data_IF_177218017827
#
_entry.id   IF_177218017827
#
_cell.length_a   1.000
_cell.length_b   1.000
_cell.length_c   1.000
_cell.angle_alpha   90.00
_cell.angle_beta   90.00
_cell.angle_gamma   90.00
#
_symmetry.space_group_name_H-M   'P 1'
#
loop_
_entity.id
_entity.type
_entity.pdbx_description
1 polymer ?
#
# COMPACT_ATOMS: atom_id res chain seq x y z
N UNK A 1 22.62 -9.46 -5.49
CA UNK A 1 21.28 -8.84 -5.48
C UNK A 1 21.24 -8.13 -4.02
N UNK A 2 21.42 -7.26 -3.80
CA UNK A 2 20.81 -6.84 -2.42
C UNK A 2 18.97 -6.77 -3.02
N UNK A 3 18.40 -6.81 -1.73
CA UNK A 3 17.02 -7.04 -2.13
C UNK A 3 16.87 -5.15 -1.92
N UNK A 4 16.46 -4.15 -3.01
CA UNK A 4 16.17 -3.08 -2.79
C UNK A 4 14.75 -2.89 -1.74
N UNK A 5 14.92 -2.49 -0.77
CA UNK A 5 14.11 -2.52 0.09
C UNK A 5 13.37 -0.36 0.12
N UNK A 6 12.30 -0.81 0.37
CA UNK A 6 11.70 0.56 0.82
C UNK A 6 10.93 0.85 1.57
N UNK A 7 11.43 2.07 2.62
CA UNK A 7 10.84 2.19 3.88
C UNK A 7 9.53 3.31 3.65
N UNK A 8 8.31 2.77 4.34
CA UNK A 8 7.17 3.36 4.88
C UNK A 8 7.29 4.52 5.02
N UNK A 9 6.63 5.34 4.84
CA UNK A 9 6.54 6.73 5.47
C UNK A 9 5.82 6.66 7.00
N UNK A 10 4.50 5.83 7.00
CA UNK A 10 4.15 5.52 8.38
C UNK A 10 3.78 4.27 8.26
N UNK A 11 3.78 2.91 7.76
CA UNK A 11 3.16 2.03 7.34
C UNK A 11 3.44 1.12 6.42
N UNK A 12 3.50 0.01 5.62
CA UNK A 12 2.57 -0.31 4.63
C UNK A 12 1.36 -1.73 4.49
N UNK A 13 0.40 -1.37 3.75
CA UNK A 13 -0.93 -1.94 4.11
C UNK A 13 -0.69 -2.54 2.66
N UNK A 14 -1.32 -3.67 2.79
CA UNK A 14 -2.25 -4.86 1.26
C UNK A 14 -2.90 -3.58 0.55
N UNK A 15 -2.92 -3.86 -0.86
CA UNK A 15 -3.64 -3.05 -1.74
C UNK A 15 -4.79 -4.25 -2.09
N UNK A 16 -6.03 -3.31 -3.12
CA UNK A 16 -6.90 -4.76 -3.63
C UNK A 16 -6.31 -5.46 -4.25
N UNK A 17 -5.09 -5.16 -4.87
CA UNK A 17 -4.48 -6.13 -5.97
C UNK A 17 -3.77 -7.57 -4.98
N UNK A 18 -3.28 -7.13 -4.04
CA UNK A 18 -2.80 -8.28 -3.27
C UNK A 18 -4.15 -9.37 -2.86
N UNK A 19 -4.81 -8.56 -2.19
CA UNK A 19 -6.33 -9.37 -1.66
C UNK A 19 -6.79 -9.90 -2.41
N UNK A 20 -6.85 -9.47 -3.77
CA UNK A 20 -7.21 -10.42 -5.48
C UNK A 20 -6.63 -11.34 -5.44
N UNK A 21 -4.95 -11.65 -4.98
CA UNK A 21 -4.23 -12.58 -5.72
C UNK A 21 -3.87 -13.17 -4.47
N UNK A 22 -4.27 -13.36 -3.13
CA UNK A 22 -4.09 -13.92 -2.21
C UNK A 22 -5.12 -13.62 -1.05
N UNK A 23 -6.04 -13.65 -1.30
CA UNK A 23 -7.48 -12.80 -0.75
C UNK A 23 -7.61 -13.80 0.95
N UNK A 24 -7.07 -15.09 1.33
CA UNK A 24 -6.84 -15.66 2.58
C UNK A 24 -5.84 -15.17 3.57
N UNK A 25 -4.96 -14.65 2.85
CA UNK A 25 -4.02 -13.73 3.55
C UNK A 25 -3.87 -12.46 3.28
N UNK A 26 -4.31 -11.76 2.59
CA UNK A 26 -3.95 -10.61 2.58
C UNK A 26 -5.50 -9.41 2.22
N UNK A 27 -5.50 -8.57 3.07
CA UNK A 27 -6.81 -8.11 2.87
C UNK A 27 -6.12 -6.32 2.67
N UNK A 28 -7.45 -5.36 2.04
CA UNK A 28 -6.71 -4.59 1.64
C UNK A 28 -6.48 -3.20 2.67
N UNK A 29 -6.01 -2.33 2.93
CA UNK A 29 -5.95 -1.18 4.00
C UNK A 29 -5.42 -1.93 5.58
N UNK A 30 -5.65 -3.82 4.89
CA UNK A 30 -4.92 -3.82 6.34
C UNK A 30 -3.32 -3.95 6.64
N UNK A 31 -2.91 -3.84 7.48
CA UNK A 31 -1.04 -4.00 7.42
C UNK A 31 -0.69 -5.46 7.26
N UNK A 32 0.93 -4.94 6.41
CA UNK A 32 0.75 -5.95 6.04
C UNK A 32 2.04 -7.09 7.24
N UNK A 33 2.51 -7.85 7.39
CA UNK A 33 3.29 -8.68 7.91
C UNK A 33 4.45 -7.81 9.10
N UNK A 34 4.70 -8.23 10.21
CA UNK A 34 4.48 -6.99 11.03
C UNK A 34 6.47 -6.75 11.01
N UNK A 35 7.35 -8.15 10.21
CA UNK A 35 8.41 -8.10 9.60
C UNK A 35 8.89 -7.10 8.74
N UNK A 36 7.78 -7.13 7.92
CA UNK A 36 7.82 -5.88 6.57
C UNK A 36 7.13 -4.37 6.37
N UNK A 37 6.07 -4.52 7.84
CA UNK A 37 5.75 -3.13 8.25
C UNK A 37 5.67 -1.82 8.06
N UNK A 38 7.53 -1.58 7.98
CA UNK A 38 7.94 -0.29 7.22
C UNK A 38 8.78 -0.55 6.65
N UNK A 39 9.49 -1.48 6.29
CA UNK A 39 10.87 -2.02 5.29
C UNK A 39 10.04 -3.11 4.51
N UNK A 40 9.57 -2.78 3.45
CA UNK A 40 9.31 -3.64 2.40
C UNK A 40 9.94 -4.20 1.23
N UNK A 41 10.19 -5.04 0.13
CA UNK A 41 10.71 -5.32 -0.65
C UNK A 41 10.30 -4.10 -1.83
N UNK A 42 10.87 -3.52 -2.71
CA UNK A 42 10.31 -2.45 -3.46
C UNK A 42 10.08 -3.22 -4.76
N UNK A 43 9.77 -3.86 -5.14
CA UNK A 43 9.22 -5.05 -6.01
C UNK A 43 7.57 -5.28 -5.76
N UNK A 44 7.39 -5.10 -4.64
CA UNK A 44 6.12 -5.02 -4.08
C UNK A 44 5.10 -3.63 -3.98
N UNK A 45 6.02 -2.87 -3.71
CA UNK A 45 4.94 -1.68 -4.30
C UNK A 45 5.15 -1.23 -5.68
N UNK A 46 6.52 -1.60 -6.83
CA UNK A 46 6.22 -1.56 -7.90
C UNK A 46 5.69 -2.27 -8.75
N UNK A 47 4.89 -3.87 -8.01
CA UNK A 47 3.65 -4.55 -8.55
C UNK A 47 2.81 -4.11 -8.28
N UNK A 48 2.16 -3.03 -7.13
CA UNK A 48 1.19 -2.36 -6.59
C UNK A 48 0.75 -3.29 -5.55
N UNK A 49 1.22 -4.32 -4.97
CA UNK A 49 0.94 -5.49 -4.05
C UNK A 49 0.72 -4.26 -2.51
N UNK A 50 1.55 -3.58 -2.48
CA UNK A 50 1.72 -2.96 -1.16
C UNK A 50 1.38 -0.67 -1.45
N UNK A 51 0.93 -0.60 -0.52
CA UNK A 51 0.80 0.80 -0.56
C UNK A 51 1.37 1.53 0.87
N UNK A 52 1.74 2.39 1.02
CA UNK A 52 1.23 3.35 2.45
C UNK A 52 -0.01 3.69 2.91
N UNK A 53 0.04 3.65 4.14
CA UNK A 53 -1.01 3.69 4.98
C UNK A 53 -1.72 4.91 4.87
N UNK A 54 -0.73 5.74 4.95
CA UNK A 54 -1.17 7.32 4.09
C UNK A 54 -2.00 7.52 3.05
N UNK A 55 -1.47 6.49 2.17
CA UNK A 55 -2.11 6.35 0.79
C UNK A 55 -3.16 5.93 0.23
N UNK A 56 -3.87 5.26 1.74
CA UNK A 56 -4.71 4.67 1.41
C UNK A 56 -5.75 5.27 1.57
N UNK A 57 -6.99 6.12 -0.01
CA UNK A 57 -7.73 6.54 -0.17
C UNK A 57 -9.02 5.75 0.83
N UNK A 58 -9.12 5.84 2.00
CA UNK A 58 -10.44 5.15 2.24
C UNK A 58 -11.84 5.80 1.29
N UNK A 59 -12.22 5.17 0.56
CA UNK A 59 -13.45 5.04 -0.35
C UNK A 59 -14.29 6.11 0.21
N UNK A 60 -14.03 7.35 0.16
CA UNK A 60 -14.53 8.68 1.08
C UNK A 60 -14.09 10.16 0.85
N UNK A 61 -12.72 9.72 0.38
CA UNK A 61 -11.78 11.05 -0.07
C UNK A 61 -11.65 11.00 -1.62
N UNK A 62 -12.97 10.94 -1.92
CA UNK A 62 -13.04 11.88 -3.39
C UNK A 62 -12.96 13.70 -2.82
N UNK A 63 -12.33 14.14 -3.23
CA UNK A 63 -12.42 16.38 -3.07
C UNK A 63 -11.29 16.78 -2.40
N UNK A 64 -10.19 16.04 -3.12
CA UNK A 64 -9.16 17.28 -2.92
C UNK A 64 -8.54 17.98 -4.00
N UNK A 65 -8.48 16.86 -4.98
CA UNK A 65 -7.61 16.85 -6.42
C UNK A 65 -8.74 17.60 -7.39
N UNK A 66 -10.08 17.72 -7.44
CA UNK A 66 -11.38 18.48 -7.65
C UNK A 66 -11.21 20.00 -8.16
N UNK A 67 -10.58 20.35 -7.08
CA UNK A 67 -10.79 21.54 -6.27
C UNK A 67 -9.78 22.74 -6.62
N UNK A 68 -8.60 21.91 -7.85
CA UNK A 68 -7.84 23.22 -8.65
C UNK A 68 -8.11 23.32 -10.31
N UNK A 69 -9.07 23.71 -10.40
CA UNK A 69 -9.70 23.24 -11.93
C UNK A 69 -10.46 23.99 -11.98
N UNK A 70 -11.23 25.20 -11.20
CA UNK A 70 -12.39 25.99 -11.85
C UNK A 70 -11.87 27.69 -12.01
#
# INVERSE_FOLDING_TARGET
MTPDTVTAKSFWVWTKKAQEQNPQFNRAGDPIWPHYKHEAPARWLEDGLICDSTEVVKEGQTDLFDYIGG
#
